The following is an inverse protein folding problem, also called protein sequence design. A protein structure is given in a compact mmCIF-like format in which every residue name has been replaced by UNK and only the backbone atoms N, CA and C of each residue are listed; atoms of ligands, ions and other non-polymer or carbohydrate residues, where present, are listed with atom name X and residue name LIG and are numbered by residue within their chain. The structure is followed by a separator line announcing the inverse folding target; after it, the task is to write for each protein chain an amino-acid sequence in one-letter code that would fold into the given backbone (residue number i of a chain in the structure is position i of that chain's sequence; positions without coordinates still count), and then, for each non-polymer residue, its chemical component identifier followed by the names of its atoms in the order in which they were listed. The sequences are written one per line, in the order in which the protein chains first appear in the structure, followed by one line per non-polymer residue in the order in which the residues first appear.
data_IF_647337344296
#
_entry.id   IF_647337344296
#
_cell.length_a   1.000
_cell.length_b   1.000
_cell.length_c   1.000
_cell.angle_alpha   90.00
_cell.angle_beta   90.00
_cell.angle_gamma   90.00
#
_symmetry.space_group_name_H-M   'P 1'
#
loop_
_entity.id
_entity.type
_entity.pdbx_description
1 polymer ?
#
# COMPACT_ATOMS: atom_id res chain seq x y z
N UNK A 1 11.38 9.33 10.21
CA UNK A 1 11.40 9.54 9.43
C UNK A 1 10.74 10.36 9.30
N UNK A 2 10.03 11.07 10.13
CA UNK A 2 9.20 12.10 10.28
C UNK A 2 9.59 13.66 10.74
N UNK A 3 10.99 13.06 11.56
CA UNK A 3 11.72 14.18 11.44
C UNK A 3 12.81 14.75 10.61
N UNK A 4 12.79 13.26 9.44
CA UNK A 4 13.65 14.18 8.22
C UNK A 4 13.07 14.89 7.80
N UNK A 5 11.38 14.98 6.91
CA UNK A 5 10.21 15.34 6.49
C UNK A 5 10.00 16.78 6.93
N UNK A 6 10.34 16.75 8.39
CA UNK A 6 10.03 18.14 8.74
C UNK A 6 11.15 19.17 8.71
N UNK A 7 12.53 18.35 8.95
CA UNK A 7 13.67 19.25 8.60
C UNK A 7 14.03 19.76 6.98
N UNK A 8 13.24 18.80 6.37
CA UNK A 8 13.31 19.06 5.08
C UNK A 8 12.24 19.84 4.61
N UNK A 9 11.45 20.26 5.52
CA UNK A 9 9.93 21.22 4.72
C UNK A 9 10.55 22.85 5.61
N UNK A 10 11.81 22.74 6.31
CA UNK A 10 12.01 23.50 6.82
C UNK A 10 13.00 24.09 6.18
N UNK A 11 13.99 23.84 5.74
CA UNK A 11 15.32 23.45 5.06
C UNK A 11 14.47 24.30 3.74
N UNK A 12 13.62 24.26 3.05
CA UNK A 12 13.06 24.53 1.63
C UNK A 12 12.43 25.91 2.05
N UNK A 13 11.10 26.10 3.59
CA UNK A 13 11.09 27.44 3.98
C UNK A 13 11.98 28.73 4.21
N UNK A 14 13.34 28.36 4.65
CA UNK A 14 14.57 29.12 4.96
C UNK A 14 14.82 29.34 3.82
N UNK A 15 15.02 28.80 2.69
CA UNK A 15 15.74 28.68 1.24
C UNK A 15 14.98 29.75 0.60
N UNK A 16 13.89 29.78 0.42
CA UNK A 16 12.67 30.33 0.26
C UNK A 16 12.61 32.44 0.95
N UNK A 17 13.13 32.06 2.06
CA UNK A 17 13.18 33.53 2.63
C UNK A 17 14.54 33.85 2.19
N UNK A 18 15.48 33.38 2.23
CA UNK A 18 16.94 33.59 1.63
C UNK A 18 16.57 34.32 0.39
N UNK A 19 16.35 33.54 -0.89
CA UNK A 19 16.13 33.88 -1.74
C UNK A 19 15.10 34.93 -1.90
N UNK A 20 13.89 35.21 -1.38
CA UNK A 20 12.97 36.52 -1.17
C UNK A 20 14.16 37.64 -0.73
N UNK A 21 14.38 37.31 0.36
CA UNK A 21 15.42 38.63 0.65
C UNK A 21 16.62 39.00 -0.47
N UNK A 22 17.30 37.97 -1.57
CA UNK A 22 18.14 38.08 -2.48
C UNK A 22 17.70 38.58 -3.92
N UNK A 23 16.40 38.40 -3.91
CA UNK A 23 15.42 38.94 -4.92
C UNK A 23 15.54 40.60 -4.51
N UNK A 24 14.82 40.22 -3.43
CA UNK A 24 14.20 41.78 -3.40
C UNK A 24 15.51 43.00 -3.69
N UNK A 25 16.72 42.90 -3.00
CA UNK A 25 18.20 43.67 -3.24
C UNK A 25 18.21 43.82 -4.69
N UNK A 26 17.79 42.79 -5.59
CA UNK A 26 18.13 42.54 -6.93
C UNK A 26 17.38 43.83 -7.28
N UNK A 27 18.01 44.51 -8.10
CA UNK A 27 17.38 46.25 -8.64
C UNK A 27 17.19 45.90 -10.31
N UNK A 28 17.86 44.74 -11.09
CA UNK A 28 18.43 44.66 -12.37
C UNK A 28 16.44 44.22 -13.20
N UNK A 29 15.88 44.65 -13.84
CA UNK A 29 14.76 43.94 -14.85
C UNK A 29 14.89 42.34 -14.91
N UNK A 30 15.97 41.64 -15.05
CA UNK A 30 16.11 40.33 -15.63
C UNK A 30 17.01 39.84 -14.60
N UNK A 31 17.15 38.24 -14.24
CA UNK A 31 17.90 37.66 -13.65
C UNK A 31 18.46 36.84 -14.28
N UNK A 32 19.86 37.22 -14.64
CA UNK A 32 20.69 36.07 -15.01
C UNK A 32 21.96 35.68 -13.79
N UNK A 33 22.09 36.26 -12.30
CA UNK A 33 22.77 36.07 -12.05
C UNK A 33 22.38 34.43 -11.28
N UNK A 34 23.47 33.43 -11.79
CA UNK A 34 23.65 32.10 -11.76
C UNK A 34 23.68 31.73 -10.44
N UNK A 35 23.94 32.28 -9.16
CA UNK A 35 23.64 32.21 -7.75
C UNK A 35 21.86 32.05 -7.57
N UNK A 36 21.64 33.01 -7.75
CA UNK A 36 19.96 32.74 -7.66
C UNK A 36 19.29 32.35 -8.33
N UNK A 37 19.68 31.50 -9.55
CA UNK A 37 19.07 30.57 -10.62
C UNK A 37 19.34 29.27 -10.03
N UNK A 38 20.51 28.49 -9.74
CA UNK A 38 21.17 27.75 -8.85
C UNK A 38 20.24 27.25 -7.61
N UNK A 39 20.02 28.54 -6.87
CA UNK A 39 19.09 28.31 -5.55
C UNK A 39 17.89 28.38 -5.90
N UNK A 40 17.13 28.66 -6.56
CA UNK A 40 16.24 28.09 -7.43
C UNK A 40 15.63 27.05 -7.71
N UNK A 41 16.68 26.70 -8.97
CA UNK A 41 16.64 25.06 -9.26
C UNK A 41 16.87 24.13 -7.94
N UNK A 42 17.79 24.49 -7.34
CA UNK A 42 18.01 23.78 -5.90
C UNK A 42 16.46 23.34 -5.53
N UNK A 43 16.10 24.65 -4.70
CA UNK A 43 14.63 24.68 -3.80
C UNK A 43 13.56 23.61 -4.31
N UNK A 44 13.35 23.87 -5.67
CA UNK A 44 12.38 23.21 -6.77
C UNK A 44 12.82 21.62 -7.13
N UNK A 45 13.91 21.43 -7.03
CA UNK A 45 14.91 19.93 -6.75
C UNK A 45 14.22 19.28 -5.50
N UNK A 46 14.70 20.07 -4.43
CA UNK A 46 14.34 19.73 -3.65
C UNK A 46 12.66 19.35 -2.92
N UNK A 47 11.78 19.96 -3.53
CA UNK A 47 10.44 19.22 -3.01
C UNK A 47 10.11 18.58 -3.76
N UNK A 48 10.53 18.28 -5.32
CA UNK A 48 9.94 17.31 -6.40
C UNK A 48 10.63 15.74 -5.26
N UNK A 49 11.98 15.71 -4.99
CA UNK A 49 12.56 14.49 -4.89
C UNK A 49 12.49 14.44 -3.62
N UNK A 50 12.85 14.97 -2.51
CA UNK A 50 12.61 15.01 -1.05
C UNK A 50 11.73 15.52 -0.22
N UNK A 51 10.77 16.33 -0.61
CA UNK A 51 10.21 16.65 0.26
C UNK A 51 8.37 16.04 -0.22
N UNK A 52 8.06 16.55 -1.25
CA UNK A 52 6.67 15.99 -1.93
C UNK A 52 6.60 14.08 -2.05
N UNK A 53 7.33 13.41 -2.09
CA UNK A 53 6.98 11.43 -1.93
C UNK A 53 6.72 11.12 -0.30
N UNK A 54 7.32 12.29 0.75
CA UNK A 54 6.44 11.96 2.03
C UNK A 54 5.64 12.68 2.04
N UNK A 55 5.15 13.38 1.60
CA UNK A 55 3.57 14.54 2.07
C UNK A 55 2.38 13.37 1.64
N UNK A 56 2.41 12.66 1.24
CA UNK A 56 1.24 11.31 1.31
C UNK A 56 1.27 10.69 2.79
N UNK A 57 2.60 11.26 3.05
CA UNK A 57 2.09 10.21 4.66
C UNK A 57 1.55 11.04 5.79
N UNK A 58 1.02 12.42 5.17
CA UNK A 58 0.99 13.29 6.05
C UNK A 58 -0.77 13.69 5.73
N UNK A 59 -1.72 13.95 6.67
CA UNK A 59 -3.08 13.94 5.95
C UNK A 59 -3.61 15.46 5.37
N UNK A 60 -2.70 15.85 4.24
CA UNK A 60 -2.58 17.00 3.48
C UNK A 60 -3.59 16.50 2.20
N UNK A 61 -4.72 17.71 1.98
CA UNK A 61 -4.95 17.84 0.63
C UNK A 61 -4.45 17.61 -0.54
N UNK A 62 -4.57 16.66 -1.61
CA UNK A 62 -4.18 16.46 -2.35
C UNK A 62 -4.61 17.83 -3.97
N UNK A 63 -5.50 18.38 -3.28
CA UNK A 63 -4.98 20.30 -4.11
C UNK A 63 -4.08 21.09 -3.31
N UNK A 64 -3.92 21.08 -2.03
CA UNK A 64 -2.93 21.80 -1.33
C UNK A 64 -1.56 20.89 -2.39
N UNK A 65 -1.46 20.22 -2.54
CA UNK A 65 -0.19 19.19 -2.82
C UNK A 65 0.14 19.84 -4.37
N UNK A 66 -0.90 19.65 -5.14
CA UNK A 66 -1.36 20.07 -6.62
C UNK A 66 -0.62 21.55 -7.02
N UNK A 67 -1.63 22.75 -5.94
CA UNK A 67 -1.34 24.02 -6.31
C UNK A 67 0.38 24.24 -5.84
N UNK A 68 1.48 23.78 -4.62
CA UNK A 68 2.69 23.35 -4.83
C UNK A 68 3.47 23.19 -6.24
N UNK A 69 2.63 21.71 -6.67
CA UNK A 69 3.91 21.56 -7.75
C UNK A 69 3.73 22.15 -8.94
N UNK A 70 2.58 22.91 -8.91
CA UNK A 70 2.52 24.09 -9.85
C UNK A 70 3.29 25.10 -9.46
N UNK A 71 3.43 25.82 -8.43
CA UNK A 71 4.25 27.00 -8.28
C UNK A 71 5.75 26.86 -7.98
N UNK A 72 6.00 25.16 -7.61
CA UNK A 72 7.77 24.77 -8.11
C UNK A 72 8.10 24.71 -9.05
N UNK A 73 7.42 23.68 -10.13
CA UNK A 73 7.43 23.99 -11.35
C UNK A 73 7.75 24.83 -12.42
N UNK A 74 6.68 26.41 -11.57
CA UNK A 74 6.90 27.80 -12.05
C UNK A 74 8.57 27.99 -11.92
N UNK A 75 8.77 28.13 -10.09
CA UNK A 75 10.05 28.49 -9.70
C UNK A 75 11.23 27.60 -10.50
N UNK A 76 11.64 26.47 -11.53
CA UNK A 76 11.87 25.57 -11.66
C UNK A 76 12.23 26.14 -13.51
N UNK A 77 11.11 26.31 -13.59
CA UNK A 77 11.07 27.28 -15.16
C UNK A 77 11.71 28.56 -15.50
N UNK A 78 11.36 29.13 -14.09
CA UNK A 78 12.26 30.36 -13.77
C UNK A 78 13.37 30.46 -13.71
N UNK A 79 14.18 29.48 -13.31
CA UNK A 79 15.97 29.16 -12.82
C UNK A 79 16.85 28.84 -14.29
N UNK A 80 15.61 28.40 -15.57
CA UNK A 80 16.56 28.17 -16.63
C UNK A 80 16.80 28.72 -17.71
N UNK A 81 16.51 30.38 -17.07
CA UNK A 81 16.73 31.27 -18.18
C UNK A 81 16.64 32.69 -17.88
N UNK A 82 17.30 33.51 -18.77
CA UNK A 82 17.01 34.99 -18.04
C UNK A 82 15.00 35.59 -18.06
N UNK A 83 14.77 35.55 -16.74
CA UNK A 83 13.49 35.61 -16.44
C UNK A 83 13.71 37.02 -15.99
N UNK A 84 12.00 37.54 -15.67
CA UNK A 84 11.93 38.87 -15.36
C UNK A 84 11.67 39.02 -13.32
N UNK A 85 12.80 39.66 -12.86
CA UNK A 85 12.73 40.01 -11.19
C UNK A 85 10.84 39.71 -11.11
N UNK A 86 10.30 40.66 -11.86
CA UNK A 86 8.69 40.47 -10.96
C UNK A 86 8.00 39.19 -10.63
N UNK A 87 8.60 38.44 -12.19
CA UNK A 87 7.87 36.81 -12.13
C UNK A 87 8.47 35.93 -11.18
N UNK A 88 9.68 36.15 -10.85
CA UNK A 88 10.57 35.66 -9.99
C UNK A 88 9.90 36.00 -8.13
N UNK A 89 9.97 36.92 -7.98
CA UNK A 89 8.97 37.99 -6.85
C UNK A 89 7.56 37.12 -6.62
N UNK A 90 7.09 37.39 -7.57
CA UNK A 90 5.43 36.94 -7.08
C UNK A 90 5.35 35.06 -6.77
N UNK A 91 6.05 34.18 -8.07
CA UNK A 91 6.42 32.71 -7.67
C UNK A 91 6.66 32.53 -6.09
N UNK A 92 8.40 33.25 -5.63
CA UNK A 92 8.03 33.06 -4.49
C UNK A 92 7.72 33.56 -3.03
N UNK A 93 6.64 34.87 -3.41
CA UNK A 93 5.43 35.47 -2.18
C UNK A 93 4.27 34.34 -2.37
N UNK A 94 3.93 34.23 -3.73
CA UNK A 94 3.30 32.86 -3.58
C UNK A 94 3.52 31.53 -2.73
N UNK A 95 4.34 30.83 -3.21
CA UNK A 95 4.81 29.58 -2.15
C UNK A 95 4.59 30.25 -0.94
N UNK A 96 5.25 31.22 -0.88
CA UNK A 96 5.76 31.71 0.98
C UNK A 96 4.44 32.03 1.84
N UNK A 97 3.42 32.48 1.17
CA UNK A 97 2.07 33.31 1.77
C UNK A 97 1.74 32.36 2.51
N UNK A 98 1.23 30.93 2.47
CA UNK A 98 0.83 30.31 3.16
C UNK A 98 1.17 28.69 4.00
N UNK A 99 2.46 28.78 2.93
CA UNK A 99 3.64 27.49 3.10
C UNK A 99 3.60 27.20 4.35
N UNK A 100 3.61 27.83 5.59
CA UNK A 100 3.98 27.90 6.63
C UNK A 100 2.73 26.87 7.19
N UNK A 101 1.96 27.33 7.01
CA UNK A 101 -0.07 26.84 7.90
C UNK A 101 -0.50 26.06 6.52
N UNK A 102 0.16 25.16 5.62
CA UNK A 102 -0.40 24.58 5.04
C UNK A 102 0.28 23.23 4.75
N UNK A 103 1.09 23.38 4.83
CA UNK A 103 2.80 22.10 4.51
C UNK A 103 3.41 21.64 6.13
N UNK A 104 4.20 22.95 6.74
CA UNK A 104 4.99 22.64 7.75
C UNK A 104 4.22 22.62 9.37
N UNK A 105 3.11 23.32 9.38
CA UNK A 105 2.13 23.22 10.76
C UNK A 105 1.77 21.94 10.44
N UNK A 106 1.09 21.53 9.45
CA UNK A 106 0.29 20.31 9.02
C UNK A 106 1.51 19.02 9.29
N UNK A 107 2.21 19.11 8.71
CA UNK A 107 3.43 18.19 9.26
C UNK A 107 4.05 18.32 10.67
N UNK A 108 3.84 18.88 11.22
CA UNK A 108 4.33 19.24 12.87
C UNK A 108 3.05 18.68 13.82
N UNK A 109 2.14 19.12 13.54
CA UNK A 109 0.53 18.91 14.16
C UNK A 109 0.06 17.79 13.86
N UNK A 110 0.08 17.28 12.72
CA UNK A 110 0.20 15.76 12.00
C UNK A 110 1.12 15.08 12.41
N UNK A 111 0.66 13.62 14.03
CA UNK A 111 1.19 12.63 13.52
C UNK A 111 1.13 11.80 12.32
N UNK A 112 2.38 11.97 11.39
CA UNK A 112 2.66 11.17 10.63
C UNK A 112 1.55 9.87 10.33
N UNK A 113 0.53 9.82 9.50
CA UNK A 113 -0.32 8.81 9.75
C UNK A 113 0.75 7.94 9.45
N UNK A 114 1.52 6.82 9.80
CA UNK A 114 2.99 6.42 9.23
C UNK A 114 1.89 5.50 7.85
N UNK A 115 1.88 5.90 6.93
CA UNK A 115 1.57 5.33 5.40
C UNK A 115 2.91 4.15 4.87
N UNK A 116 3.63 4.15 5.51
CA UNK A 116 4.31 3.12 5.69
C UNK A 116 4.15 2.20 7.34
N UNK A 117 3.35 1.34 6.57
CA UNK A 117 2.26 0.80 7.87
C UNK A 117 3.33 -0.20 8.13
N UNK A 118 4.18 -0.12 8.96
CA UNK A 118 5.65 -0.66 9.54
C UNK A 118 5.37 -2.32 10.03
N UNK A 119 4.16 -2.14 10.69
CA UNK A 119 3.77 -3.35 10.84
C UNK A 119 3.28 -4.54 9.91
N UNK A 120 2.47 -3.46 9.04
CA UNK A 120 2.01 -4.82 7.63
C UNK A 120 3.81 -4.71 6.95
N UNK A 121 4.64 -4.06 6.84
CA UNK A 121 5.78 -4.15 6.15
C UNK A 121 6.67 -5.30 6.81
N UNK A 122 6.81 -5.22 8.48
CA UNK A 122 7.45 -6.20 8.92
C UNK A 122 6.69 -7.72 8.80
N UNK A 123 5.46 -7.77 8.91
CA UNK A 123 4.66 -8.99 9.01
C UNK A 123 4.48 -9.25 7.52
N UNK A 124 4.68 -8.79 6.55
CA UNK A 124 4.93 -9.01 5.22
C UNK A 124 6.55 -9.69 4.79
N UNK A 125 7.32 -8.75 5.48
CA UNK A 125 8.97 -9.96 5.24
C UNK A 125 9.48 -10.72 5.88
N UNK A 126 8.37 -11.02 7.24
CA UNK A 126 8.68 -12.47 7.25
C UNK A 126 8.03 -13.65 6.80
N UNK A 127 7.45 -13.74 5.26
CA UNK A 127 6.64 -14.50 4.39
C UNK A 127 7.56 -14.14 3.14
N UNK A 128 8.44 -12.85 2.88
CA UNK A 128 9.34 -12.54 1.89
C UNK A 128 10.21 -13.47 1.90
N UNK A 129 10.13 -14.83 1.18
CA UNK A 129 11.43 -15.72 1.00
C UNK A 129 10.90 -16.05 -0.82
N UNK A 130 12.35 -15.67 -1.52
CA UNK A 130 12.28 -15.51 -2.95
C UNK A 130 11.35 -16.48 -3.85
N UNK A 131 11.41 -17.53 -3.03
CA UNK A 131 10.18 -18.62 -3.71
C UNK A 131 8.71 -18.38 -3.29
N UNK A 132 8.20 -17.73 -2.64
CA UNK A 132 6.59 -17.65 -1.85
C UNK A 132 5.83 -16.63 -2.51
N UNK A 133 5.86 -16.97 -3.58
CA UNK A 133 4.17 -16.33 -4.66
C UNK A 133 4.59 -15.11 -5.24
N UNK A 134 4.56 -15.26 -6.75
CA UNK A 134 4.23 -13.85 -7.29
C UNK A 134 3.33 -13.00 -6.93
N UNK A 135 2.64 -13.66 -6.76
CA UNK A 135 0.83 -12.85 -5.90
C UNK A 135 1.30 -12.44 -4.92
N UNK A 136 2.11 -12.68 -4.30
CA UNK A 136 1.94 -11.86 -2.90
C UNK A 136 2.91 -10.85 -3.04
N UNK A 137 4.42 -10.86 -3.72
CA UNK A 137 4.68 -9.58 -4.18
C UNK A 137 3.97 -8.40 -5.04
N UNK A 138 3.13 -9.27 -5.95
CA UNK A 138 1.99 -8.27 -6.31
C UNK A 138 0.95 -7.49 -5.68
N UNK A 139 0.57 -8.13 -4.40
CA UNK A 139 -0.10 -8.10 -3.11
C UNK A 139 0.41 -6.50 -2.65
N UNK A 140 1.96 -6.86 -2.27
CA UNK A 140 2.36 -5.82 -1.99
C UNK A 140 2.68 -4.45 -2.52
N UNK A 141 2.80 -5.33 -3.98
CA UNK A 141 3.33 -3.70 -4.74
C UNK A 141 2.01 -2.94 -4.82
N UNK A 142 0.63 -3.64 -4.80
CA UNK A 142 -0.49 -3.10 -5.30
C UNK A 142 -1.22 -2.34 -3.65
N UNK A 143 -0.66 -2.21 -2.35
CA UNK A 143 -0.60 -1.82 -1.09
C UNK A 143 0.07 -0.87 -1.28
N UNK A 144 1.78 -0.79 -1.07
CA UNK A 144 1.99 0.46 -1.21
C UNK A 144 1.62 1.35 -2.75
N UNK A 145 0.86 0.84 -4.01
CA UNK A 145 0.37 1.90 -4.73
C UNK A 145 -0.86 2.33 -4.34
N UNK A 146 -1.69 1.87 -3.02
CA UNK A 146 -2.38 2.20 -2.16
C UNK A 146 -4.07 1.64 -3.22
N UNK A 147 -3.84 0.55 -3.66
CA UNK A 147 -4.73 -0.33 -4.51
C UNK A 147 -5.20 -1.15 -3.69
N UNK A 148 -5.76 -0.76 -2.64
CA UNK A 148 -6.23 -1.86 -1.27
C UNK A 148 -6.81 -3.24 -1.81
N UNK A 149 -8.11 -3.08 -2.77
CA UNK A 149 -8.86 -4.05 -2.99
C UNK A 149 -8.03 -4.74 -3.63
N UNK A 150 -7.11 -4.56 -4.91
CA UNK A 150 -6.05 -5.60 -5.92
C UNK A 150 -4.92 -6.20 -4.77
N UNK A 151 -4.63 -5.47 -3.32
CA UNK A 151 -3.59 -6.33 -2.83
C UNK A 151 -4.54 -7.32 -2.04
N UNK A 152 -5.96 -6.65 -1.90
CA UNK A 152 -6.99 -8.33 -0.85
C UNK A 152 -6.69 -9.49 -1.96
N UNK A 153 -7.13 -9.31 -3.48
CA UNK A 153 -7.73 -10.55 -4.21
C UNK A 153 -6.11 -10.86 -4.35
N UNK A 154 -4.72 -10.49 -4.57
CA UNK A 154 -3.74 -10.94 -4.90
C UNK A 154 -2.96 -11.41 -3.69
N UNK A 155 -3.26 -11.35 -2.43
CA UNK A 155 -2.95 -11.56 -1.28
C UNK A 155 -3.99 -13.10 -1.08
N UNK A 156 -4.92 -13.33 -1.59
CA UNK A 156 -5.98 -14.41 -1.64
C UNK A 156 -5.46 -15.26 -2.30
N UNK A 157 -4.80 -14.77 -3.68
CA UNK A 157 -4.89 -15.53 -4.79
C UNK A 157 -3.47 -16.77 -4.02
N UNK A 158 -2.15 -16.10 -3.03
CA UNK A 158 -1.30 -16.27 -2.92
C UNK A 158 -1.19 -17.28 -1.67
N UNK A 159 -2.42 -17.66 -0.81
CA UNK A 159 -3.03 -17.98 0.29
C UNK A 159 -3.73 -19.63 -0.26
N UNK A 160 -4.57 -19.55 -1.34
CA UNK A 160 -4.79 -20.60 -1.95
C UNK A 160 -3.71 -20.94 -2.74
N UNK A 161 -2.80 -20.31 -3.12
CA UNK A 161 -1.52 -21.23 -4.15
C UNK A 161 -1.15 -22.30 -2.64
N UNK A 162 -0.34 -21.59 -1.85
CA UNK A 162 -0.05 -22.45 -0.70
C UNK A 162 -0.78 -23.56 -0.65
N UNK A 163 -2.17 -23.23 -0.18
CA UNK A 163 -3.05 -24.52 -0.36
C UNK A 163 -3.30 -25.53 -0.77
N UNK A 164 -3.26 -25.32 -2.00
CA UNK A 164 -3.04 -26.12 -3.39
C UNK A 164 -2.16 -26.64 -3.47
N UNK A 165 -0.95 -26.36 -3.25
CA UNK A 165 0.35 -27.44 -2.71
C UNK A 165 0.65 -27.88 -1.86
N UNK A 166 -0.01 -27.82 -0.65
CA UNK A 166 -0.15 -28.70 0.22
C UNK A 166 -1.33 -29.97 -0.19
N UNK A 167 -2.62 -29.73 -0.65
CA UNK A 167 -3.25 -30.76 -1.22
C UNK A 167 -2.51 -31.52 -2.05
N UNK A 168 -1.80 -30.92 -3.07
CA UNK A 168 -1.06 -31.91 -4.25
C UNK A 168 -0.04 -32.28 -3.34
N UNK A 169 0.68 -32.37 -2.30
CA UNK A 169 1.47 -32.91 -1.57
C UNK A 169 0.91 -34.04 -0.77
N UNK A 170 -0.07 -33.49 -0.11
CA UNK A 170 -0.99 -34.80 0.53
C UNK A 170 -1.37 -35.98 -0.76
N UNK A 171 -1.76 -35.51 -1.60
CA UNK A 171 -2.78 -36.63 -2.87
C UNK A 171 -3.89 -36.26 -2.85
N UNK A 172 -4.23 -36.23 -4.47
CA UNK A 172 -5.77 -35.97 -4.61
C UNK A 172 -6.97 -37.18 -3.88
N UNK A 173 -5.98 -38.61 -4.11
CA UNK A 173 -6.72 -39.25 -2.94
C UNK A 173 -7.30 -38.71 -1.44
N UNK A 174 -6.47 -38.29 -0.98
CA UNK A 174 -7.05 -37.95 0.16
C UNK A 174 -7.39 -36.79 0.57
N UNK A 175 -7.71 -35.74 -0.27
CA UNK A 175 -8.77 -34.50 -0.75
C UNK A 175 -10.19 -35.53 -0.76
N UNK A 176 -10.26 -35.99 -1.70
CA UNK A 176 -11.51 -36.85 -2.17
C UNK A 176 -11.87 -37.62 -1.42
N UNK A 177 -11.07 -38.39 -0.80
CA UNK A 177 -11.72 -39.39 0.38
C UNK A 177 -12.33 -38.52 1.49
N UNK A 178 -11.78 -37.21 2.28
CA UNK A 178 -11.97 -36.32 2.89
C UNK A 178 -12.86 -35.50 2.49
N UNK A 179 -13.63 -35.28 1.55
CA UNK A 179 -14.41 -34.61 0.68
C UNK A 179 -15.92 -35.33 0.42
N UNK A 180 -15.78 -36.69 0.37
CA UNK A 180 -16.60 -38.00 0.79
C UNK A 180 -17.15 -38.21 2.12
N UNK A 181 -16.16 -38.24 3.02
CA UNK A 181 -16.56 -38.04 4.47
C UNK A 181 -17.01 -37.12 5.34
N UNK A 182 -17.03 -35.67 4.85
CA UNK A 182 -17.69 -34.73 5.07
C UNK A 182 -18.87 -34.52 4.50
N UNK A 183 -19.23 -34.90 3.27
CA UNK A 183 -20.74 -34.73 2.92
C UNK A 183 -21.45 -36.10 3.22
N UNK A 184 -20.88 -37.16 4.24
CA UNK A 184 -21.53 -38.41 4.77
C UNK A 184 -22.27 -38.01 5.77
N UNK A 185 -21.85 -36.92 6.74
CA UNK A 185 -21.91 -36.60 8.15
C UNK A 185 -23.20 -35.75 8.40
N UNK A 186 -24.15 -36.74 9.02
CA UNK A 186 -25.71 -36.07 8.96
C UNK A 186 -25.41 -35.00 10.42
N UNK A 187 -24.76 -35.04 11.38
CA UNK A 187 -24.83 -34.64 12.37
C UNK A 187 -23.40 -33.68 12.95
N UNK A 188 -23.32 -32.75 14.03
CA UNK A 188 -21.95 -31.53 14.02
C UNK A 188 -21.97 -30.56 13.06
N UNK A 189 -20.75 -30.13 13.43
CA UNK A 189 -20.37 -28.98 12.16
C UNK A 189 -20.22 -29.14 11.14
N UNK A 190 -20.04 -30.26 10.53
CA UNK A 190 -19.81 -30.17 8.89
C UNK A 190 -21.48 -30.84 7.84
N UNK A 191 -22.51 -30.72 8.96
CA UNK A 191 -23.57 -31.88 8.20
C UNK A 191 -24.50 -30.33 7.27
N UNK A 192 -23.81 -29.36 7.05
CA UNK A 192 -23.74 -28.46 5.89
C UNK A 192 -23.15 -28.44 4.45
N UNK A 193 -22.25 -29.12 4.54
CA UNK A 193 -21.15 -29.78 3.67
C UNK A 193 -21.74 -30.76 3.24
N UNK A 194 -22.13 -30.82 1.19
CA UNK A 194 -22.52 -31.75 0.65
C UNK A 194 -22.02 -32.37 -0.54
N UNK A 195 -21.14 -31.49 -0.61
CA UNK A 195 -20.28 -31.97 -2.05
C UNK A 195 -19.51 -32.93 -2.10
N UNK A 196 -19.24 -33.95 -3.21
CA UNK A 196 -18.26 -35.02 -2.95
C UNK A 196 -17.28 -34.19 -4.10
N UNK A 197 -15.98 -34.98 -3.78
CA UNK A 197 -14.86 -34.50 -5.10
C UNK A 197 -14.55 -35.86 -5.62
N UNK A 198 -14.32 -35.81 -6.58
CA UNK A 198 -13.19 -36.95 -7.81
C UNK A 198 -12.22 -36.09 -8.15
N UNK A 199 -11.12 -35.68 -7.95
CA UNK A 199 -10.32 -34.70 -8.46
C UNK A 199 -8.93 -35.92 -8.31
N UNK A 200 -8.22 -35.66 -10.05
CA UNK A 200 -7.60 -36.04 -10.59
C UNK A 200 -6.41 -35.19 -10.71
N UNK A 201 -6.50 -34.27 -10.69
CA UNK A 201 -5.32 -33.37 -11.38
C UNK A 201 -5.34 -31.74 -10.12
N UNK A 202 -4.40 -31.52 -10.47
CA UNK A 202 -3.92 -29.79 -10.34
C UNK A 202 -4.80 -28.90 -10.43
N UNK A 203 -4.90 -28.94 -12.45
CA UNK A 203 -6.33 -28.23 -12.88
C UNK A 203 -7.49 -28.05 -12.40
N UNK A 204 -8.05 -29.64 -12.02
CA UNK A 204 -9.60 -30.03 -11.57
C UNK A 204 -9.84 -29.39 -9.94
N UNK A 205 -8.59 -29.57 -9.14
CA UNK A 205 -8.40 -29.00 -7.73
C UNK A 205 -8.35 -27.12 -8.34
N UNK A 206 -8.04 -26.30 -9.40
CA UNK A 206 -8.81 -24.81 -9.20
C UNK A 206 -10.13 -24.80 -9.55
N UNK A 207 -10.61 -25.82 -10.18
CA UNK A 207 -12.32 -25.34 -10.41
C UNK A 207 -12.87 -25.89 -9.27
N UNK A 208 -12.89 -26.12 -7.97
CA UNK A 208 -12.85 -25.85 -6.63
C UNK A 208 -13.46 -24.85 -6.20
N UNK A 209 -14.24 -24.27 -5.65
CA UNK A 209 -14.54 -23.46 -4.82
C UNK A 209 -14.15 -23.23 -3.89
N UNK A 210 -13.20 -21.68 -3.75
CA UNK A 210 -12.47 -21.96 -2.16
C UNK A 210 -13.59 -22.11 -0.93
N UNK A 211 -14.24 -21.96 -0.64
CA UNK A 211 -14.94 -22.03 0.31
C UNK A 211 -15.33 -23.92 0.85
N UNK A 212 -15.29 -24.38 -0.34
CA UNK A 212 -15.51 -25.52 -0.28
C UNK A 212 -14.07 -26.65 0.17
N UNK A 213 -12.82 -25.85 -0.65
CA UNK A 213 -11.57 -26.03 0.15
C UNK A 213 -11.49 -25.73 1.71
N UNK A 214 -11.94 -24.59 1.96
CA UNK A 214 -11.65 -24.47 3.44
C UNK A 214 -12.16 -25.53 4.28
N UNK A 215 -13.32 -25.98 3.77
CA UNK A 215 -14.11 -26.97 4.47
C UNK A 215 -13.14 -28.43 4.68
N UNK A 216 -12.87 -28.36 3.82
CA UNK A 216 -11.96 -29.83 3.42
C UNK A 216 -10.68 -29.62 4.13
N UNK A 217 -9.97 -28.15 4.13
CA UNK A 217 -8.31 -28.22 4.56
C UNK A 217 -8.94 -28.11 6.48
N UNK A 218 -10.07 -28.09 6.88
CA UNK A 218 -10.57 -28.30 8.24
C UNK A 218 -11.11 -29.72 8.50
N UNK A 219 -11.44 -30.29 7.91
CA UNK A 219 -11.64 -31.98 7.88
C UNK A 219 -10.04 -32.71 7.78
N UNK A 220 -9.15 -32.29 7.21
CA UNK A 220 -8.01 -32.65 6.95
C UNK A 220 -7.59 -32.52 8.17
N UNK A 221 -7.46 -31.69 9.38
CA UNK A 221 -6.96 -31.06 10.20
C UNK A 221 -6.39 -30.15 10.18
N UNK A 222 -5.81 -29.60 8.90
CA UNK A 222 -4.73 -28.66 8.51
C UNK A 222 -4.97 -26.96 9.11
N UNK A 223 -6.38 -27.15 9.61
CA UNK A 223 -6.61 -25.64 10.27
C UNK A 223 -7.70 -26.19 11.61
N UNK A 224 -8.38 -25.38 12.34
CA UNK A 224 -9.23 -25.34 13.35
C UNK A 224 -10.13 -24.53 12.72
N UNK A 225 -11.25 -24.87 13.42
CA UNK A 225 -12.69 -24.09 13.60
C UNK A 225 -12.50 -22.36 13.59
N UNK A 226 -11.90 -22.04 14.32
CA UNK A 226 -11.76 -20.68 14.57
C UNK A 226 -10.69 -20.15 13.15
N UNK A 227 -9.57 -20.63 12.67
CA UNK A 227 -8.82 -20.57 11.73
C UNK A 227 -9.78 -20.33 10.41
N UNK A 228 -10.45 -21.93 10.56
CA UNK A 228 -11.76 -21.91 9.20
C UNK A 228 -12.61 -20.38 9.07
N UNK A 229 -13.19 -19.89 10.27
CA UNK A 229 -14.08 -18.75 10.34
C UNK A 229 -13.17 -17.58 9.95
N UNK A 230 -12.07 -17.48 10.16
CA UNK A 230 -11.62 -15.97 10.09
C UNK A 230 -10.85 -16.16 8.49
N UNK A 231 -10.64 -17.12 8.09
CA UNK A 231 -10.23 -17.24 6.35
C UNK A 231 -11.21 -17.22 5.51
N UNK A 232 -12.73 -18.05 6.03
CA UNK A 232 -14.02 -17.42 5.36
C UNK A 232 -14.23 -15.82 5.24
N UNK A 233 -13.99 -15.29 6.52
CA UNK A 233 -13.82 -13.96 6.19
C UNK A 233 -13.25 -12.88 5.23
N UNK A 234 -11.80 -13.74 5.24
CA UNK A 234 -10.90 -13.36 4.16
C UNK A 234 -11.13 -13.36 3.00
N UNK A 235 -11.95 -15.07 2.72
CA UNK A 235 -12.54 -14.89 1.23
C UNK A 235 -13.50 -14.16 0.95
N UNK A 236 -14.52 -13.65 2.00
CA UNK A 236 -15.65 -13.11 1.87
C UNK A 236 -15.07 -11.39 1.27
N UNK A 237 -13.76 -10.95 2.29
CA UNK A 237 -12.80 -9.48 1.62
C UNK A 237 -12.47 -9.44 0.32
N UNK A 238 -12.26 -10.71 0.17
CA UNK A 238 -11.29 -10.58 -1.59
C UNK A 238 -12.97 -10.93 -2.71
N UNK A 239 -14.02 -11.47 -1.96
CA UNK A 239 -15.17 -11.33 -3.02
C UNK A 239 -15.59 -9.99 -3.22
N UNK A 240 -15.96 -9.20 -1.75
CA UNK A 240 -15.92 -7.97 -1.89
C UNK A 240 -15.05 -7.13 -2.74
N UNK A 241 -13.75 -7.25 -2.78
CA UNK A 241 -12.70 -6.85 -3.30
C UNK A 241 -12.98 -6.54 -4.75
N UNK A 242 -13.26 -7.92 -5.27
CA UNK A 242 -13.51 -8.04 -6.78
C UNK A 242 -14.60 -7.94 -7.72
N UNK A 243 -15.53 -7.56 -6.45
CA UNK A 243 -17.19 -7.05 -7.32
C UNK A 243 -17.39 -5.67 -6.76
N UNK A 244 -18.33 -5.19 -7.61
CA UNK A 244 -18.30 -3.51 -7.55
C UNK A 244 -19.46 -3.44 -6.13
N UNK A 245 -19.25 -2.49 -5.34
CA UNK A 245 -19.86 -2.52 -3.92
C UNK A 245 -19.25 -1.27 -3.69
N UNK A 246 -19.73 -0.53 -2.98
CA UNK A 246 -19.91 0.95 -1.76
C UNK A 246 -19.15 0.62 -0.69
N UNK A 247 -18.71 -1.04 -0.30
CA UNK A 247 -17.73 -0.94 0.95
C UNK A 247 -17.06 -0.26 0.82
N UNK A 248 -16.34 0.08 2.35
CA UNK A 248 -14.92 1.11 1.87
C UNK A 248 -14.06 -0.42 2.60
N UNK A 249 -12.80 -0.52 1.82
CA UNK A 249 -11.58 -1.36 2.68
C UNK A 249 -11.33 -0.39 3.17
N UNK A 250 -11.17 -0.23 4.67
CA UNK A 250 -10.08 0.88 5.49
C UNK A 250 -8.50 -0.11 5.69
N UNK A 251 -7.90 0.31 6.18
CA UNK A 251 -6.39 0.12 6.88
C UNK A 251 -6.28 -0.79 7.35
N UNK A 252 -7.28 -1.05 8.49
CA UNK A 252 -7.71 -2.07 9.65
C UNK A 252 -7.96 -2.91 9.17
N UNK A 253 -9.02 -3.46 7.58
CA UNK A 253 -9.47 -4.30 7.02
C UNK A 253 -8.04 -5.12 6.90
N UNK A 254 -7.43 -4.01 5.56
CA UNK A 254 -6.39 -4.94 4.77
C UNK A 254 -5.23 -5.72 6.75
N UNK A 255 -4.88 -4.94 7.50
CA UNK A 255 -4.02 -5.53 8.40
C UNK A 255 -4.47 -6.99 9.02
N UNK A 256 -5.76 -6.90 9.19
CA UNK A 256 -6.63 -8.44 9.84
C UNK A 256 -6.23 -8.91 8.90
N UNK A 257 -6.61 -9.07 7.44
CA UNK A 257 -6.84 -9.62 6.52
C UNK A 257 -4.98 -10.30 6.05
N UNK A 258 -4.09 -9.69 5.35
CA UNK A 258 -2.70 -10.12 5.53
C UNK A 258 -2.09 -10.88 6.82
N UNK A 259 -2.36 -10.17 8.51
CA UNK A 259 -2.45 -10.80 9.58
C UNK A 259 -2.79 -12.61 9.52
N UNK A 260 -4.16 -12.27 8.99
CA UNK A 260 -4.98 -13.70 8.84
C UNK A 260 -4.24 -14.79 7.98
N UNK A 261 -4.29 -14.57 6.56
CA UNK A 261 -3.34 -15.56 5.64
C UNK A 261 -2.31 -15.93 6.06
N UNK A 262 -0.99 -14.98 6.74
CA UNK A 262 -0.01 -15.20 6.93
C UNK A 262 0.42 -15.90 8.22
N UNK A 263 -0.07 -15.82 9.03
CA UNK A 263 -0.58 -16.47 10.39
C UNK A 263 -0.76 -18.40 10.07
N UNK A 264 -2.26 -18.23 9.47
CA UNK A 264 -2.75 -19.56 9.38
C UNK A 264 -2.74 -20.31 8.39
N UNK A 265 -1.50 -19.45 6.80
CA UNK A 265 -1.81 -20.39 6.28
C UNK A 265 -0.08 -20.13 5.73
N UNK A 266 0.57 -19.23 5.09
CA UNK A 266 1.88 -19.03 4.73
C UNK A 266 2.78 -19.64 5.75
N UNK A 267 2.77 -18.73 7.05
CA UNK A 267 3.86 -19.04 7.93
C UNK A 267 3.55 -20.54 8.54
N UNK A 268 2.64 -21.16 8.43
CA UNK A 268 2.23 -22.52 9.50
C UNK A 268 2.90 -23.51 8.90
N UNK A 269 3.57 -24.16 9.51
CA UNK A 269 4.22 -25.33 9.42
C UNK A 269 3.36 -26.72 8.45
N UNK A 270 1.95 -26.47 9.08
CA UNK A 270 0.87 -27.84 8.58
C UNK A 270 1.08 -27.48 6.74
N UNK A 271 1.13 -26.18 6.12
CA UNK A 271 1.28 -26.09 4.82
C UNK A 271 2.70 -25.69 4.10
N UNK A 272 3.88 -26.20 4.94
CA UNK A 272 5.23 -26.47 4.43
C UNK A 272 5.24 -27.72 3.95
#
# INVERSE_FOLDING_TARGET
MQQATEEKAKEILDRLKILRSLLNKHTSEFIGKKDVLNSAENIGKTWFHSLKPNLSSYNIDASIISKYDACFNQLLKLSRGNNRTLSFKSCVKEILSKYQEEILLLIQTTSADVGNDTQLQELIARVSNPEESQYLSEAIKCLTSGFKRAAVVLGWCACIYKIHLKIESLGFPAFNAMSNNLASQTHGRFKRFNKKYNIGSASELREVFDNDILWIIEGLGLIDLNEHTRLKGCFDMRNHSAHPGNAPITKFNIMSFFSDIIEIVLLNPKFV
#
